data_IF_380072086901
#
_entry.id   IF_380072086901
#
_cell.length_a   1.000
_cell.length_b   1.000
_cell.length_c   1.000
_cell.angle_alpha   90.00
_cell.angle_beta   90.00
_cell.angle_gamma   90.00
#
_symmetry.space_group_name_H-M   'P 1'
#
loop_
_entity.id
_entity.type
_entity.pdbx_description
1 polymer ?
#
# COMPACT_ATOMS: atom_id res chain seq x y z
N UNK A 1 -18.10 9.18 -17.58
CA UNK A 1 -17.97 9.50 -15.85
C UNK A 1 -16.73 9.12 -15.05
N UNK A 2 -16.28 9.89 -14.34
CA UNK A 2 -15.08 9.13 -13.42
C UNK A 2 -14.75 8.03 -13.20
N UNK A 3 -13.99 6.97 -13.28
CA UNK A 3 -13.96 6.17 -12.55
C UNK A 3 -13.78 6.11 -11.29
N UNK A 4 -14.67 5.37 -10.23
CA UNK A 4 -14.50 5.32 -8.73
C UNK A 4 -13.01 4.81 -8.19
N UNK A 5 -12.47 5.49 -7.47
CA UNK A 5 -11.46 4.97 -6.74
C UNK A 5 -11.35 3.69 -5.89
N UNK A 6 -10.65 3.01 -5.98
CA UNK A 6 -10.66 1.32 -5.64
C UNK A 6 -9.54 1.16 -4.39
N UNK A 7 -9.65 1.73 -3.47
CA UNK A 7 -9.08 2.21 -2.46
C UNK A 7 -8.62 0.59 -1.50
N UNK A 8 -7.17 -0.08 -1.31
CA UNK A 8 -7.40 -1.31 -1.30
C UNK A 8 -6.43 -1.42 0.81
N UNK A 9 -7.14 -1.20 1.52
CA UNK A 9 -6.42 -1.97 2.95
C UNK A 9 -5.32 -3.27 3.33
N UNK A 10 -4.64 -3.31 4.15
CA UNK A 10 -3.83 -4.05 4.32
C UNK A 10 -2.87 -4.97 3.72
N UNK A 11 -2.22 -3.75 3.29
CA UNK A 11 -0.23 -3.69 2.93
C UNK A 11 0.65 -3.61 3.88
N UNK A 12 1.69 -4.36 4.03
CA UNK A 12 2.51 -4.50 4.61
C UNK A 12 2.26 -5.24 6.04
N UNK A 13 1.49 -4.91 6.90
CA UNK A 13 1.61 -6.03 8.19
C UNK A 13 0.23 -6.96 8.02
N UNK A 14 -0.66 -6.97 7.41
CA UNK A 14 -1.32 -8.29 7.12
C UNK A 14 -0.86 -9.61 6.11
N UNK A 15 0.21 -9.08 5.46
CA UNK A 15 0.81 -10.21 4.17
C UNK A 15 0.36 -9.41 3.18
N UNK A 16 -0.24 -8.92 2.44
CA UNK A 16 -1.17 -8.04 1.09
C UNK A 16 0.57 -7.10 0.79
N UNK A 17 0.81 -7.19 -0.55
CA UNK A 17 1.68 -6.96 -1.04
C UNK A 17 0.86 -5.53 -1.93
N UNK A 18 2.08 -4.95 -2.21
CA UNK A 18 1.42 -3.24 -2.58
C UNK A 18 1.27 -3.40 -4.26
N UNK A 19 2.26 -4.54 -4.79
CA UNK A 19 1.78 -4.62 -6.21
C UNK A 19 0.85 -5.61 -6.79
N UNK A 20 0.56 -6.51 -5.86
CA UNK A 20 -0.65 -7.24 -6.15
C UNK A 20 -1.95 -6.65 -6.01
N UNK A 21 -1.89 -5.86 -5.17
CA UNK A 21 -3.29 -4.56 -4.40
C UNK A 21 -4.05 -3.77 -6.10
N UNK A 22 -2.68 -3.35 -6.67
CA UNK A 22 -2.41 -2.56 -7.66
C UNK A 22 -2.89 -3.28 -9.27
N UNK A 23 -2.21 -4.24 -9.18
CA UNK A 23 -2.71 -5.71 -10.62
C UNK A 23 -4.22 -5.75 -10.44
N UNK A 24 -4.35 -5.89 -9.05
CA UNK A 24 -6.05 -6.51 -9.05
C UNK A 24 -7.04 -5.39 -9.28
N UNK A 25 -6.41 -4.10 -9.57
CA UNK A 25 -7.32 -3.49 -9.86
C UNK A 25 -7.21 -1.75 -8.99
N UNK A 26 -6.56 -2.05 -7.53
CA UNK A 26 -6.75 -1.04 -7.16
C UNK A 26 -6.01 0.19 -7.50
N UNK A 27 -6.84 1.92 -6.75
CA UNK A 27 -6.22 2.56 -7.35
C UNK A 27 -4.93 2.98 -6.43
N UNK A 28 -5.68 2.60 -5.18
CA UNK A 28 -3.80 3.03 -4.35
C UNK A 28 -4.52 2.25 -3.28
N UNK A 29 -3.26 2.16 -2.37
CA UNK A 29 -3.15 1.26 -1.02
C UNK A 29 -3.26 2.15 0.01
N UNK A 30 -3.65 1.69 1.18
CA UNK A 30 -3.31 2.15 2.58
C UNK A 30 -2.74 0.99 3.66
N UNK A 31 -1.29 1.63 4.10
CA UNK A 31 -0.42 0.92 4.48
C UNK A 31 -0.40 1.80 6.03
N UNK A 32 -0.58 1.25 7.09
CA UNK A 32 -0.75 2.28 8.69
C UNK A 32 -0.15 1.42 9.71
N UNK A 33 -0.48 0.14 10.29
CA UNK A 33 0.37 -0.04 10.95
C UNK A 33 2.09 -0.59 10.70
N UNK A 34 2.22 -0.78 9.14
CA UNK A 34 3.83 -1.12 9.05
C UNK A 34 4.57 0.30 8.87
N UNK A 35 4.17 1.31 8.86
CA UNK A 35 4.21 2.27 8.46
C UNK A 35 4.96 3.30 10.05
N UNK A 36 3.44 3.27 10.99
CA UNK A 36 3.48 4.07 11.94
C UNK A 36 4.26 3.14 13.18
N UNK A 37 4.53 1.89 13.00
CA UNK A 37 4.88 1.25 14.05
C UNK A 37 6.37 0.79 13.76
N UNK A 38 6.65 1.15 12.83
CA UNK A 38 8.12 1.17 12.05
C UNK A 38 9.09 1.66 12.97
N UNK A 39 10.21 1.32 13.51
CA UNK A 39 11.70 2.16 13.93
C UNK A 39 11.75 3.08 12.90
N UNK A 40 11.73 3.04 11.09
CA UNK A 40 12.04 3.93 10.09
C UNK A 40 10.78 3.98 9.65
N UNK A 41 9.99 4.88 10.01
CA UNK A 41 8.64 4.78 8.64
C UNK A 41 8.68 5.50 7.53
N UNK A 42 9.79 6.09 7.65
CA UNK A 42 10.05 7.02 6.19
C UNK A 42 10.75 5.70 5.24
N UNK A 43 11.68 5.00 5.50
CA UNK A 43 12.09 3.78 4.69
C UNK A 43 11.15 2.77 4.49
N UNK A 44 10.18 2.53 5.60
CA UNK A 44 9.23 1.57 5.17
C UNK A 44 8.31 2.03 4.17
N UNK A 45 7.96 3.17 4.43
CA UNK A 45 6.88 4.36 3.27
C UNK A 45 7.39 4.16 1.99
N UNK A 46 8.18 4.47 1.88
CA UNK A 46 9.36 4.23 0.16
C UNK A 46 9.33 3.11 0.10
N UNK A 47 9.60 2.25 0.76
CA UNK A 47 9.59 0.61 0.21
C UNK A 47 8.34 0.01 -0.09
N UNK A 48 7.43 0.54 0.50
CA UNK A 48 5.86 0.21 0.18
C UNK A 48 5.67 1.11 -1.51
N UNK A 49 5.95 2.21 -1.37
CA UNK A 49 5.62 2.83 -3.04
C UNK A 49 6.38 2.16 -3.96
N UNK A 50 7.98 2.45 -3.51
CA UNK A 50 8.53 1.63 -4.78
C UNK A 50 7.46 0.57 -5.05
N UNK A 51 7.49 -0.51 -4.44
CA UNK A 51 6.46 -1.71 -4.74
C UNK A 51 5.18 -1.77 -5.16
N UNK A 52 4.78 -0.61 -5.63
CA UNK A 52 3.40 -0.16 -6.23
C UNK A 52 3.44 -0.08 -7.68
N UNK A 53 4.85 -0.12 -8.24
CA UNK A 53 5.78 -0.40 -9.51
C UNK A 53 5.43 -1.77 -9.69
#
# INVERSE_FOLDING_TARGET
GSKVPIISPGIGAQGGGARQAIEAGASYVIAARSIVESDDPAAVAASIAADTQ
#
